data_IF_030401396683
#
_entry.id   IF_030401396683
#
_cell.length_a   1.000
_cell.length_b   1.000
_cell.length_c   1.000
_cell.angle_alpha   90.00
_cell.angle_beta   90.00
_cell.angle_gamma   90.00
#
_symmetry.space_group_name_H-M   'P 1'
#
loop_
_entity.id
_entity.type
_entity.pdbx_description
1 polymer ?
#
# COMPACT_ATOMS: atom_id res chain seq x y z
N UNK A 1 16.27 -6.33 9.06
CA UNK A 1 14.86 -6.22 10.08
C UNK A 1 13.55 -5.72 9.12
N UNK A 2 13.42 -5.24 8.09
CA UNK A 2 12.18 -4.75 7.14
C UNK A 2 11.45 -6.49 6.84
N UNK A 3 11.66 -7.12 6.46
CA UNK A 3 11.10 -8.54 6.19
C UNK A 3 10.48 -9.37 7.29
N UNK A 4 10.84 -9.52 8.67
CA UNK A 4 9.39 -10.01 9.43
C UNK A 4 8.53 -8.85 9.25
N UNK A 5 8.41 -7.78 9.38
CA UNK A 5 7.46 -6.43 9.38
C UNK A 5 6.06 -7.18 7.98
N UNK A 6 6.92 -7.40 6.88
CA UNK A 6 6.00 -7.80 5.58
C UNK A 6 5.38 -8.92 5.78
N UNK A 7 6.07 -10.19 6.69
CA UNK A 7 5.94 -11.51 6.80
C UNK A 7 4.68 -11.70 7.93
N UNK A 8 5.06 -10.92 8.75
CA UNK A 8 3.60 -10.69 10.13
C UNK A 8 2.35 -10.33 8.62
N UNK A 9 2.12 -8.86 8.46
CA UNK A 9 1.31 -8.43 7.15
C UNK A 9 0.84 -9.54 6.45
N UNK A 10 1.66 -10.51 5.67
CA UNK A 10 1.24 -11.18 4.72
C UNK A 10 0.48 -12.48 5.15
N UNK A 11 0.90 -12.78 6.28
CA UNK A 11 -0.10 -13.83 7.64
C UNK A 11 -1.12 -13.18 7.85
N UNK A 12 -1.24 -11.56 8.11
CA UNK A 12 -2.55 -11.21 8.35
C UNK A 12 -3.47 -10.98 7.42
N UNK A 13 -2.79 -11.27 6.18
CA UNK A 13 -4.04 -11.30 5.23
C UNK A 13 -4.00 -12.49 4.79
N UNK A 14 -3.59 -13.95 4.78
CA UNK A 14 -3.78 -15.27 4.64
C UNK A 14 -5.02 -15.41 4.48
N UNK A 15 -5.68 -16.13 3.53
CA UNK A 15 -7.20 -16.54 3.79
C UNK A 15 -7.07 -18.13 5.15
N UNK A 16 -8.27 -18.05 5.76
CA UNK A 16 -8.66 -19.11 6.72
C UNK A 16 -8.19 -18.83 7.81
N UNK A 17 -7.23 -18.33 8.35
CA UNK A 17 -6.31 -18.00 9.85
C UNK A 17 -6.39 -16.76 9.74
N UNK A 18 -6.57 -15.49 9.92
CA UNK A 18 -5.83 -14.38 9.97
C UNK A 18 -5.07 -13.87 11.17
N UNK A 19 -4.40 -13.59 11.00
CA UNK A 19 -3.01 -13.17 12.22
C UNK A 19 -3.74 -12.35 13.56
N UNK A 20 -4.78 -12.11 13.76
CA UNK A 20 -5.80 -11.60 14.58
C UNK A 20 -5.05 -10.95 15.51
N UNK A 21 -5.00 -9.96 16.21
CA UNK A 21 -4.78 -8.46 17.44
C UNK A 21 -4.96 -9.18 18.25
N UNK A 22 -6.34 -10.03 18.81
CA UNK A 22 -6.83 -10.48 20.16
C UNK A 22 -6.30 -11.58 20.04
N UNK A 23 -5.91 -12.25 19.69
CA UNK A 23 -4.90 -13.79 19.59
C UNK A 23 -3.22 -13.40 20.01
N UNK A 24 -2.84 -12.49 19.49
CA UNK A 24 -1.22 -12.48 19.47
C UNK A 24 -0.89 -11.09 19.70
N UNK A 25 -1.81 -10.65 20.99
CA UNK A 25 -0.97 -9.43 21.94
C UNK A 25 0.36 -9.14 22.11
N UNK A 26 1.16 -9.88 22.49
CA UNK A 26 2.30 -10.12 22.55
C UNK A 26 3.16 -9.67 21.48
N UNK A 27 3.10 -10.53 20.09
CA UNK A 27 3.52 -9.94 18.36
C UNK A 27 3.63 -8.67 18.54
N UNK A 28 2.19 -7.81 18.74
CA UNK A 28 1.76 -7.06 18.54
C UNK A 28 1.84 -5.75 19.55
N UNK A 29 2.62 -6.13 20.59
CA UNK A 29 3.49 -5.01 21.77
C UNK A 29 4.74 -4.64 21.40
N UNK A 30 5.26 -5.59 20.07
CA UNK A 30 6.54 -4.90 19.76
C UNK A 30 7.00 -4.53 18.59
N UNK A 31 7.63 -3.68 18.72
CA UNK A 31 7.86 -2.34 17.14
C UNK A 31 7.48 -2.86 16.00
N UNK A 32 7.99 -4.42 15.82
CA UNK A 32 7.59 -4.68 14.13
C UNK A 32 6.14 -5.18 14.44
N UNK A 33 5.85 -5.60 15.54
CA UNK A 33 4.07 -5.65 15.23
C UNK A 33 3.21 -4.78 14.82
N UNK A 34 3.83 -3.55 15.99
CA UNK A 34 3.10 -2.29 16.02
C UNK A 34 3.35 -1.67 14.69
N UNK A 35 4.34 -1.74 13.39
CA UNK A 35 4.62 -1.46 12.36
C UNK A 35 3.84 -2.24 11.48
N UNK A 36 3.95 -3.33 11.35
CA UNK A 36 2.94 -4.29 10.87
C UNK A 36 1.56 -4.19 10.36
N UNK A 37 0.69 -3.70 11.99
CA UNK A 37 -0.63 -3.32 11.71
C UNK A 37 -0.78 -2.04 11.32
N UNK A 38 0.36 -1.09 11.07
CA UNK A 38 0.22 0.52 10.69
C UNK A 38 -0.20 0.30 9.15
N UNK A 39 1.40 -0.46 8.68
CA UNK A 39 1.31 -1.05 7.35
C UNK A 39 0.36 -1.65 6.92
N UNK A 40 -0.55 -2.82 7.37
CA UNK A 40 -2.02 -3.43 7.14
C UNK A 40 -2.97 -2.11 7.28
N UNK A 41 -2.97 -1.26 8.34
CA UNK A 41 -3.78 -0.56 8.06
C UNK A 41 -3.76 0.28 6.60
N UNK A 42 -3.23 0.79 6.01
CA UNK A 42 -2.67 1.67 5.36
C UNK A 42 -2.92 0.66 3.78
N UNK A 43 -2.48 -0.55 4.00
CA UNK A 43 -2.81 -1.49 2.86
C UNK A 43 -4.84 -1.14 2.48
N UNK A 44 -5.04 -1.87 3.49
CA UNK A 44 -6.44 -2.42 3.81
C UNK A 44 -7.44 -0.49 3.05
N UNK A 45 -6.69 0.70 3.70
CA UNK A 45 -7.16 1.91 3.35
C UNK A 45 -7.14 2.31 1.71
N UNK A 46 -5.69 1.81 1.41
CA UNK A 46 -5.79 1.60 -0.35
C UNK A 46 -6.42 1.34 -1.03
N UNK A 47 -6.77 -0.16 -0.77
CA UNK A 47 -7.20 -1.05 -1.22
C UNK A 47 -9.03 -0.70 -1.02
N UNK A 48 -9.48 0.18 -0.27
CA UNK A 48 -10.94 0.50 -0.02
C UNK A 48 -11.44 1.57 -1.49
N UNK A 49 -9.75 2.86 -1.01
CA UNK A 49 -9.44 3.49 -2.11
C UNK A 49 -10.19 3.29 -3.84
N UNK A 50 -9.46 1.96 -3.67
CA UNK A 50 -8.98 1.18 -5.32
C UNK A 50 -10.09 0.89 -5.28
N UNK A 51 -10.96 0.38 -4.65
CA UNK A 51 -12.54 -0.34 -5.05
C UNK A 51 -13.52 0.43 -5.00
N UNK A 52 -13.26 1.41 -4.54
CA UNK A 52 -14.31 2.39 -4.73
C UNK A 52 -13.94 3.72 -5.80
N UNK A 53 -13.12 3.86 -6.21
CA UNK A 53 -12.68 4.96 -7.09
C UNK A 53 -11.63 4.70 -7.85
N UNK A 54 -10.74 3.52 -7.98
CA UNK A 54 -9.57 3.39 -8.75
C UNK A 54 -10.13 2.56 -9.73
N UNK A 55 -10.14 3.30 -10.85
CA UNK A 55 -10.12 3.03 -12.27
C UNK A 55 -8.88 2.70 -12.71
N UNK A 56 -8.13 1.80 -13.56
CA UNK A 56 -6.77 1.92 -13.74
C UNK A 56 -6.62 3.65 -14.15
N UNK A 57 -6.85 3.77 -14.99
CA UNK A 57 -6.82 5.17 -15.88
C UNK A 57 -6.56 6.10 -14.58
N UNK A 58 -7.09 5.79 -13.42
CA UNK A 58 -7.33 7.45 -12.48
C UNK A 58 -6.02 7.09 -11.54
N UNK A 59 -5.46 6.11 -11.51
CA UNK A 59 -4.42 5.58 -10.64
C UNK A 59 -2.96 6.21 -11.63
N UNK A 60 -1.51 6.27 -10.94
CA UNK A 60 -0.55 6.38 -11.55
C UNK A 60 0.45 6.02 -10.11
N UNK A 61 1.17 4.77 -10.56
CA UNK A 61 2.65 4.55 -10.28
C UNK A 61 4.31 5.61 -10.70
N UNK A 62 4.50 5.87 -9.74
CA UNK A 62 6.05 6.80 -9.86
C UNK A 62 7.02 5.92 -8.98
N UNK A 63 7.80 5.49 -9.73
CA UNK A 63 9.17 5.14 -9.12
C UNK A 63 10.11 6.10 -8.53
N UNK A 64 10.59 6.08 -7.61
CA UNK A 64 11.69 7.24 -6.45
C UNK A 64 12.63 6.32 -6.64
N UNK A 65 13.85 6.24 -7.82
CA UNK A 65 14.65 5.27 -7.43
C UNK A 65 15.90 6.06 -6.49
N UNK A 66 15.54 6.93 -5.96
CA UNK A 66 16.42 7.53 -5.11
C UNK A 66 15.89 7.59 -3.99
N UNK A 67 15.18 7.55 -3.30
CA UNK A 67 14.14 6.85 -1.95
C UNK A 67 14.24 5.66 -2.08
N UNK A 68 14.00 4.53 -2.82
CA UNK A 68 13.97 3.31 -3.47
C UNK A 68 12.75 2.99 -2.86
N UNK A 69 11.45 4.16 -2.91
CA UNK A 69 10.11 4.30 -3.26
C UNK A 69 9.08 3.92 -4.39
N UNK A 70 7.91 3.99 -4.20
CA UNK A 70 6.62 3.53 -5.14
C UNK A 70 6.03 4.32 -4.38
N UNK A 71 5.81 5.89 -5.43
CA UNK A 71 4.51 6.54 -5.12
C UNK A 71 3.15 5.89 -5.92
N UNK A 72 2.10 6.11 -5.23
CA UNK A 72 0.79 6.08 -5.28
C UNK A 72 -0.35 6.97 -5.76
N UNK A 73 -0.58 7.30 -6.61
CA UNK A 73 -1.41 8.23 -6.51
C UNK A 73 -2.90 8.21 -7.22
N UNK A 74 -3.71 7.99 -6.21
CA UNK A 74 -5.18 7.71 -6.85
C UNK A 74 -5.83 9.27 -6.68
N UNK A 75 -6.62 9.62 -8.25
CA UNK A 75 -7.00 10.43 -8.38
C UNK A 75 -8.87 10.26 -7.85
N UNK A 76 -9.58 11.29 -7.40
CA UNK A 76 -10.78 11.32 -7.01
C UNK A 76 -11.63 12.23 -8.32
N UNK A 77 -12.05 11.81 -9.33
CA UNK A 77 -11.99 13.45 -10.59
C UNK A 77 -13.58 13.70 -10.08
N UNK A 78 -14.59 12.67 -9.12
CA UNK A 78 -15.85 13.54 -8.53
C UNK A 78 -15.60 14.65 -7.52
N UNK A 79 -14.47 14.61 -6.79
CA UNK A 79 -14.25 15.02 -5.67
C UNK A 79 -13.45 16.33 -5.78
N UNK A 80 -13.09 16.51 -7.10
CA UNK A 80 -11.52 17.28 -7.27
C UNK A 80 -10.13 17.09 -6.79
N UNK A 81 -9.66 15.63 -5.82
CA UNK A 81 -8.95 15.62 -4.63
C UNK A 81 -8.46 14.73 -5.50
N UNK A 82 -6.74 14.58 -4.53
CA UNK A 82 -6.31 13.61 -5.06
C UNK A 82 -5.28 12.83 -4.10
N UNK A 83 -5.16 11.34 -3.56
CA UNK A 83 -4.42 10.52 -2.71
C UNK A 83 -3.15 10.46 -3.30
N UNK A 84 -1.73 10.46 -2.71
CA UNK A 84 -0.51 10.48 -2.42
C UNK A 84 -0.01 9.44 -1.59
N UNK A 85 0.48 8.40 -1.41
CA UNK A 85 0.68 7.90 -0.82
C UNK A 85 2.41 7.33 -1.21
N UNK A 86 3.26 7.17 0.06
CA UNK A 86 4.49 6.43 -0.60
C UNK A 86 5.04 5.03 0.28
N UNK A 87 5.33 4.38 -0.66
CA UNK A 87 5.21 3.00 -0.34
C UNK A 87 6.97 2.28 -0.68
N UNK A 88 7.14 1.19 0.31
CA UNK A 88 8.56 0.62 -0.25
C UNK A 88 7.72 -0.51 -1.05
N UNK A 89 8.99 -0.68 -1.95
CA UNK A 89 8.32 -1.54 -2.97
C UNK A 89 7.99 -3.43 -2.59
N UNK A 90 8.38 -4.05 -1.10
CA UNK A 90 7.54 -4.97 -0.53
C UNK A 90 6.23 -4.39 -0.15
N UNK A 91 5.72 -3.51 0.34
CA UNK A 91 4.65 -2.88 0.57
C UNK A 91 3.82 -2.92 -0.60
N UNK A 92 4.39 -2.29 -1.59
CA UNK A 92 4.01 -2.18 -3.28
C UNK A 92 3.26 -4.01 -3.34
N UNK A 93 3.89 -5.17 -3.09
CA UNK A 93 4.03 -6.06 -3.63
C UNK A 93 2.80 -6.85 -2.88
N UNK A 94 2.57 -6.18 -1.50
CA UNK A 94 1.52 -6.87 -0.55
C UNK A 94 -0.33 -5.96 -1.47
N UNK A 95 0.51 -5.21 -1.74
CA UNK A 95 -1.08 -4.30 -2.24
C UNK A 95 -1.52 -4.87 -3.71
N UNK A 96 -0.38 -5.25 -4.55
CA UNK A 96 -0.96 -6.18 -5.76
C UNK A 96 -1.30 -7.84 -5.51
N UNK A 97 -0.94 -8.34 -4.49
CA UNK A 97 -0.63 -9.41 -4.11
C UNK A 97 -2.67 -9.58 -3.53
N UNK A 98 -3.17 -8.09 -3.49
CA UNK A 98 -4.58 -8.29 -3.74
C UNK A 98 -5.72 -8.44 -4.90
N UNK A 99 -6.90 -8.78 -4.65
CA UNK A 99 -7.85 -8.52 -5.67
C UNK A 99 -7.92 -6.93 -6.72
N UNK A 100 -7.98 -6.49 -5.67
CA UNK A 100 -8.22 -5.15 -5.60
C UNK A 100 -6.98 -4.07 -6.23
N UNK A 101 -5.90 -4.66 -5.59
CA UNK A 101 -4.43 -4.10 -5.98
C UNK A 101 -3.99 -4.87 -7.19
N UNK A 102 -4.47 -5.91 -7.73
CA UNK A 102 -3.77 -6.57 -9.09
C UNK A 102 -4.39 -5.81 -10.07
N UNK A 103 -5.23 -4.89 -10.40
CA UNK A 103 -6.37 -4.10 -11.39
C UNK A 103 -4.40 -3.01 -11.40
N UNK A 104 -3.53 -2.91 -10.85
CA UNK A 104 -2.99 -2.28 -10.87
C UNK A 104 -1.91 -2.21 -11.80
N UNK A 105 -1.70 -3.40 -11.85
CA UNK A 105 -1.07 -3.52 -12.88
C UNK A 105 -1.15 -3.33 -14.28
N UNK A 106 -1.91 -2.73 -14.43
CA UNK A 106 -2.29 -1.91 -15.93
C UNK A 106 -2.57 -0.39 -15.77
N UNK A 107 -1.79 -0.15 -14.26
CA UNK A 107 -1.95 1.20 -14.26
C UNK A 107 -0.38 2.02 -15.15
N UNK A 108 -0.93 2.92 -15.85
CA UNK A 108 0.81 3.78 -16.46
C UNK A 108 1.44 3.90 -14.98
N UNK A 109 2.99 3.32 -15.02
CA UNK A 109 4.26 3.69 -14.51
C UNK A 109 4.68 5.02 -14.96
N UNK A 110 5.56 5.64 -13.93
CA UNK A 110 6.09 6.76 -14.32
C UNK A 110 7.39 6.57 -13.66
N UNK A 111 8.55 6.94 -14.33
CA UNK A 111 9.90 7.23 -13.15
C UNK A 111 9.69 9.11 -13.13
N UNK A 112 9.83 8.97 -11.17
CA UNK A 112 9.73 9.99 -10.76
C UNK A 112 10.76 10.77 -11.33
N UNK A 113 10.91 11.58 -12.05
CA UNK A 113 11.19 12.78 -11.97
C UNK A 113 10.91 13.81 -10.85
N UNK A 114 11.51 14.65 -9.96
CA UNK A 114 11.76 15.16 -8.86
C UNK A 114 10.21 15.57 -8.51
N UNK A 115 9.14 15.33 -6.87
CA UNK A 115 8.16 15.70 -6.97
C UNK A 115 7.83 17.07 -7.41
N UNK A 116 6.61 16.87 -8.43
CA UNK A 116 5.92 18.62 -8.35
C UNK A 116 5.80 19.03 -7.32
N UNK A 117 6.46 20.07 -7.17
CA UNK A 117 6.19 21.50 -6.22
C UNK A 117 4.70 21.27 -6.15
N UNK A 118 4.26 20.87 -4.62
CA UNK A 118 2.58 20.80 -4.56
C UNK A 118 2.40 23.02 -4.44
N UNK A 119 1.38 22.99 -5.36
CA UNK A 119 1.67 24.40 -6.03
C UNK A 119 0.59 25.29 -4.02
#
# INVERSE_FOLDING_TARGET
>A
MKHLVYQIVRRMRAPGQPLSRNKHYATFAQPEGRQALRLHRLLRSLEADLARHGEPSEVRLYSDLRRREVRVEIRFPALGARRTTYLAPEALQLLLESEVGARLQAAPWTEAADPPADP
#
